data_IF_827724619017
#
_entry.id   IF_827724619017
#
_cell.length_a   1.000
_cell.length_b   1.000
_cell.length_c   1.000
_cell.angle_alpha   90.00
_cell.angle_beta   90.00
_cell.angle_gamma   90.00
#
_symmetry.space_group_name_H-M   'P 1'
#
loop_
_entity.id
_entity.type
_entity.pdbx_description
1 polymer ?
#
# COMPACT_ATOMS: atom_id res chain seq x y z
N UNK A 1 -8.28 1.86 21.00
CA UNK A 1 -7.11 1.05 21.54
C UNK A 1 -5.78 1.22 20.68
N UNK A 2 -5.86 1.17 18.65
CA UNK A 2 -5.26 1.20 17.72
C UNK A 2 -5.00 3.01 17.87
N UNK A 3 -5.67 4.04 18.29
CA UNK A 3 -6.01 4.90 18.13
C UNK A 3 -5.12 5.73 19.20
N UNK A 4 -4.81 4.95 20.33
CA UNK A 4 -3.81 5.90 21.17
C UNK A 4 -2.38 5.16 21.29
N UNK A 5 -2.20 4.37 20.35
CA UNK A 5 -0.58 3.75 19.89
C UNK A 5 -0.20 4.42 18.69
N UNK A 6 -1.11 5.11 18.06
CA UNK A 6 -0.54 5.92 16.39
C UNK A 6 -0.65 7.07 16.04
N UNK A 7 -1.31 7.79 17.53
CA UNK A 7 -1.88 9.50 17.37
C UNK A 7 -3.33 9.46 16.79
N UNK A 8 -3.88 9.80 17.50
CA UNK A 8 -5.20 9.48 17.20
C UNK A 8 -5.80 10.24 15.82
N UNK A 9 -5.05 10.92 15.10
CA UNK A 9 -6.08 11.19 13.67
C UNK A 9 -5.55 10.41 12.47
N UNK A 10 -4.16 8.91 13.05
CA UNK A 10 -4.14 8.40 11.69
C UNK A 10 -4.70 7.06 11.65
N UNK A 11 -5.54 6.92 12.49
CA UNK A 11 -6.27 5.62 12.72
C UNK A 11 -8.06 5.87 12.01
N UNK A 12 -8.70 6.90 12.20
CA UNK A 12 -9.96 6.79 11.51
C UNK A 12 -9.73 7.25 10.35
N UNK A 13 -8.52 7.33 9.35
CA UNK A 13 -8.44 7.56 8.25
C UNK A 13 -8.11 6.03 7.74
N UNK A 14 -7.28 5.12 8.60
CA UNK A 14 -6.90 3.76 8.44
C UNK A 14 -8.05 2.72 8.30
N UNK A 15 -9.37 2.85 9.00
CA UNK A 15 -10.31 2.70 9.54
C UNK A 15 -10.71 2.46 8.23
N UNK A 16 -11.50 3.93 7.93
CA UNK A 16 -11.88 3.96 6.40
C UNK A 16 -11.34 3.59 5.05
N UNK A 17 -9.68 3.64 5.06
CA UNK A 17 -9.23 2.77 3.76
C UNK A 17 -9.27 1.67 3.31
N UNK A 18 -9.66 0.54 5.33
CA UNK A 18 -9.96 -0.76 4.87
C UNK A 18 -10.91 -1.73 4.19
N UNK A 19 -12.21 -0.12 3.92
CA UNK A 19 -13.19 -0.70 3.31
C UNK A 19 -13.03 -0.02 1.69
N UNK A 20 -12.37 0.62 1.53
CA UNK A 20 -12.48 1.19 0.05
C UNK A 20 -11.69 0.17 -0.85
N UNK A 21 -11.24 -1.30 -0.66
CA UNK A 21 -10.52 -1.98 -1.72
C UNK A 21 -11.85 -2.32 -2.30
N UNK A 22 -13.18 -2.40 -2.24
CA UNK A 22 -14.64 -2.64 -3.13
C UNK A 22 -14.38 -2.08 -4.82
N UNK A 23 -13.65 -0.74 -4.74
CA UNK A 23 -13.69 -0.18 -5.84
C UNK A 23 -13.02 -1.10 -6.74
N UNK A 24 -11.48 -0.91 -6.51
CA UNK A 24 -10.64 -1.93 -6.99
C UNK A 24 -10.96 -3.09 -7.63
N UNK A 25 -11.37 -3.95 -6.88
CA UNK A 25 -12.12 -5.36 -7.56
C UNK A 25 -13.12 -5.49 -8.62
N UNK A 26 -13.73 -4.18 -8.69
CA UNK A 26 -14.57 -4.24 -9.67
C UNK A 26 -14.14 -3.49 -11.69
N UNK A 27 -12.78 -3.37 -11.14
CA UNK A 27 -11.96 -3.06 -12.07
C UNK A 27 -10.88 -3.62 -13.18
N UNK A 28 -11.34 -4.67 -13.16
CA UNK A 28 -10.59 -5.80 -13.32
C UNK A 28 -10.19 -6.14 -15.22
N UNK A 29 -11.16 -5.63 -15.85
CA UNK A 29 -11.34 -5.55 -17.53
C UNK A 29 -11.34 -4.45 -18.41
N UNK A 30 -10.38 -3.53 -17.74
CA UNK A 30 -10.42 -2.26 -18.83
C UNK A 30 -11.20 -1.58 -19.47
N UNK A 31 -12.55 -1.17 -18.63
CA UNK A 31 -13.32 -0.41 -18.40
C UNK A 31 -13.69 0.54 -18.32
N UNK A 32 -13.88 2.31 -18.48
CA UNK A 32 -14.36 3.19 -17.96
C UNK A 32 -14.99 3.29 -16.83
N UNK A 33 -14.64 3.65 -16.33
CA UNK A 33 -15.66 3.69 -14.62
C UNK A 33 -16.63 4.56 -14.79
N UNK A 34 -17.73 4.43 -14.70
CA UNK A 34 -18.81 4.83 -14.77
C UNK A 34 -19.88 5.01 -13.23
N UNK A 35 -20.48 5.54 -13.48
CA UNK A 35 -21.76 5.69 -12.17
C UNK A 35 -22.09 4.36 -11.86
N UNK A 36 -22.09 3.43 -12.66
CA UNK A 36 -23.14 1.86 -11.99
C UNK A 36 -21.48 1.59 -11.18
N UNK A 37 -20.43 1.38 -11.77
CA UNK A 37 -19.16 0.41 -10.87
C UNK A 37 -19.10 1.27 -9.73
N UNK A 38 -19.30 2.59 -10.15
CA UNK A 38 -18.92 3.22 -8.32
C UNK A 38 -20.44 2.89 -7.26
N UNK A 39 -21.20 2.79 -7.60
CA UNK A 39 -22.37 2.58 -7.49
C UNK A 39 -22.36 1.05 -6.52
N UNK A 40 -22.30 0.27 -7.80
CA UNK A 40 -21.99 -0.98 -7.41
C UNK A 40 -20.58 -1.36 -6.59
N UNK A 41 -19.96 -0.77 -6.07
CA UNK A 41 -18.81 -0.53 -5.28
C UNK A 41 -19.27 0.02 -3.78
N UNK A 42 -19.97 0.86 -4.06
CA UNK A 42 -20.53 1.31 -2.62
C UNK A 42 -21.91 0.33 -2.18
N UNK A 43 -22.46 -0.21 -3.02
CA UNK A 43 -23.32 -1.30 -2.40
C UNK A 43 -22.92 -2.37 -1.52
N UNK A 44 -21.66 -2.97 -2.29
CA UNK A 44 -20.82 -3.86 -1.58
C UNK A 44 -20.37 -3.57 0.24
N UNK A 45 -19.97 -1.94 0.29
CA UNK A 45 -19.68 -1.58 1.31
C UNK A 45 -20.96 -0.88 2.31
N UNK A 46 -22.04 -0.72 1.82
CA UNK A 46 -22.85 -0.09 3.02
C UNK A 46 -24.09 -0.75 3.75
N UNK A 47 -23.31 -2.53 3.87
CA UNK A 47 -23.75 -3.32 4.59
C UNK A 47 -23.17 -2.55 6.00
N UNK A 48 -21.91 -1.75 6.11
CA UNK A 48 -21.33 -1.37 7.12
C UNK A 48 -21.34 -0.09 7.52
N UNK A 49 -21.25 0.53 6.57
CA UNK A 49 -21.12 1.73 5.90
C UNK A 49 -22.52 2.84 5.94
N UNK A 50 -23.33 3.26 6.80
CA UNK A 50 -24.15 4.75 6.30
C UNK A 50 -23.83 5.95 5.94
N UNK A 51 -23.68 5.80 4.47
CA UNK A 51 -23.79 7.49 3.76
C UNK A 51 -21.84 7.83 3.91
N UNK A 52 -22.03 8.93 3.73
CA UNK A 52 -20.45 9.51 3.59
C UNK A 52 -19.63 9.70 2.04
N UNK A 53 -18.56 10.12 2.84
CA UNK A 53 -17.69 10.80 1.64
C UNK A 53 -16.32 9.44 1.94
N UNK A 54 -16.08 9.05 0.51
CA UNK A 54 -15.09 8.11 0.02
C UNK A 54 -13.48 8.27 -0.67
N UNK A 55 -13.16 7.38 -0.27
CA UNK A 55 -11.44 7.11 -1.44
C UNK A 55 -11.99 6.18 -2.01
N UNK A 56 -11.80 6.74 -3.56
CA UNK A 56 -11.68 6.13 -4.97
C UNK A 56 -10.19 5.37 -5.17
N UNK A 57 -10.39 4.42 -4.96
CA UNK A 57 -8.92 3.38 -5.13
C UNK A 57 -8.97 2.68 -6.18
N UNK A 58 -8.07 2.84 -6.79
CA UNK A 58 -7.09 2.20 -8.39
C UNK A 58 -6.29 1.44 -7.80
N UNK A 59 -6.77 0.03 -7.63
CA UNK A 59 -5.19 -0.26 -6.71
C UNK A 59 -4.84 -2.00 -7.66
N UNK A 60 -5.39 -2.48 -9.02
CA UNK A 60 -5.44 -3.75 -9.89
C UNK A 60 -4.29 -3.47 -10.39
N UNK A 61 -3.28 -3.66 -10.57
CA UNK A 61 -2.16 -3.90 -11.32
C UNK A 61 -1.01 -2.40 -11.66
N UNK A 62 -1.26 -2.00 -12.96
CA UNK A 62 -0.49 -0.86 -13.40
C UNK A 62 -1.61 0.16 -13.78
N UNK A 63 -1.84 1.45 -13.06
CA UNK A 63 -3.06 2.05 -13.10
C UNK A 63 -2.83 3.48 -13.80
N UNK A 64 -1.93 3.72 -14.19
CA UNK A 64 -1.22 4.89 -15.34
C UNK A 64 -0.62 4.24 -16.55
N UNK A 65 -0.34 3.02 -16.72
CA UNK A 65 0.30 2.56 -18.25
C UNK A 65 -1.12 2.39 -19.19
N UNK A 66 -1.57 3.09 -19.10
CA UNK A 66 -2.36 3.72 -20.69
C UNK A 66 -1.93 5.04 -21.35
N UNK A 67 -2.86 5.64 -22.90
CA UNK A 67 -2.79 6.64 -22.75
C UNK A 67 -3.25 7.68 -22.49
N UNK A 68 -2.78 9.16 -21.85
CA UNK A 68 -3.10 9.94 -21.23
C UNK A 68 -4.53 10.57 -21.30
N UNK A 69 -4.99 10.60 -22.29
CA UNK A 69 -6.73 10.84 -23.25
C UNK A 69 -7.86 9.50 -22.17
N UNK A 70 -6.83 8.32 -22.19
CA UNK A 70 -8.07 7.45 -21.77
C UNK A 70 -7.39 7.60 -19.89
N UNK A 71 -6.88 7.80 -19.78
CA UNK A 71 -6.58 7.84 -17.93
C UNK A 71 -7.71 9.24 -18.03
N UNK A 72 -7.62 10.26 -18.32
CA UNK A 72 -8.19 11.30 -17.90
C UNK A 72 -9.59 10.81 -18.32
N UNK A 73 -10.56 10.63 -19.09
CA UNK A 73 -11.38 9.62 -19.35
C UNK A 73 -12.11 8.84 -18.06
N UNK A 74 -11.01 8.40 -17.33
CA UNK A 74 -11.10 7.70 -16.44
C UNK A 74 -11.34 8.15 -15.11
N UNK A 75 -10.19 9.26 -14.57
CA UNK A 75 -9.97 9.81 -13.40
C UNK A 75 -10.64 10.83 -13.70
N UNK A 76 -11.25 11.62 -14.68
CA UNK A 76 -11.93 12.88 -14.51
C UNK A 76 -13.50 12.45 -13.68
N UNK A 77 -14.11 11.97 -14.60
CA UNK A 77 -15.48 11.48 -13.37
C UNK A 77 -15.89 11.36 -12.44
N UNK A 78 -14.50 10.62 -11.94
CA UNK A 78 -14.94 10.10 -10.19
C UNK A 78 -14.18 11.36 -9.32
N UNK A 79 -13.50 12.11 -9.89
CA UNK A 79 -12.97 12.93 -9.20
C UNK A 79 -13.51 14.13 -8.94
N UNK A 80 -14.37 14.44 -9.86
CA UNK A 80 -15.89 15.32 -10.07
C UNK A 80 -17.00 15.22 -9.11
N UNK A 81 -16.37 13.76 -8.75
CA UNK A 81 -18.49 13.48 -8.02
C UNK A 81 -18.25 14.30 -6.45
N UNK A 82 -19.27 14.14 -5.85
CA UNK A 82 -19.50 15.34 -4.73
C UNK A 82 -18.57 14.13 -3.49
N UNK A 83 -19.21 13.19 -3.72
CA UNK A 83 -18.80 11.95 -2.57
C UNK A 83 -17.76 10.87 -2.44
N UNK A 84 -16.82 11.58 -3.12
CA UNK A 84 -15.21 11.31 -3.40
C UNK A 84 -14.46 12.77 -2.77
N UNK A 85 -13.91 12.27 -2.08
CA UNK A 85 -12.63 13.06 -1.10
C UNK A 85 -11.79 12.95 -1.87
N UNK A 86 -10.71 11.51 -2.36
CA UNK A 86 -10.01 11.59 -2.70
C UNK A 86 -9.36 10.35 -3.68
N UNK A 87 -9.20 11.00 -4.62
CA UNK A 87 -8.74 10.26 -5.86
C UNK A 87 -7.47 8.99 -5.24
N UNK A 88 -7.04 8.05 -5.03
CA UNK A 88 -5.78 6.95 -5.03
C UNK A 88 -5.66 6.00 -5.72
N UNK A 89 -4.21 5.85 -6.47
CA UNK A 89 -3.89 5.65 -7.55
C UNK A 89 -2.78 4.80 -7.27
N UNK A 90 -2.68 3.21 -7.05
CA UNK A 90 -1.75 2.42 -7.32
C UNK A 90 -1.06 2.39 -8.43
N UNK A 91 0.26 2.25 -8.70
CA UNK A 91 1.13 2.34 -10.04
C UNK A 91 2.19 1.98 -9.88
N UNK A 92 3.10 1.81 -10.86
CA UNK A 92 4.68 1.45 -10.62
C UNK A 92 5.49 2.83 -10.99
N UNK A 93 6.57 3.33 -10.75
CA UNK A 93 7.49 4.51 -10.73
C UNK A 93 7.85 4.59 -12.19
N UNK A 94 7.87 3.55 -12.80
CA UNK A 94 8.91 3.57 -14.35
C UNK A 94 6.86 4.02 -15.41
N UNK A 95 6.25 3.85 -14.70
CA UNK A 95 5.01 4.46 -15.64
C UNK A 95 3.85 5.62 -15.55
N UNK A 96 4.75 6.67 -15.17
CA UNK A 96 4.30 7.91 -14.85
C UNK A 96 5.51 8.86 -15.86
N UNK A 97 4.74 8.99 -17.37
CA UNK A 97 5.85 9.61 -17.80
C UNK A 97 4.90 11.57 -17.64
N UNK A 98 5.72 12.12 -18.61
CA UNK A 98 5.38 13.93 -18.77
C UNK A 98 4.16 13.98 -18.63
N UNK A 99 3.23 13.34 -19.30
CA UNK A 99 2.12 13.77 -19.43
C UNK A 99 0.60 12.89 -18.32
N UNK A 100 0.86 12.11 -18.35
CA UNK A 100 0.51 11.44 -16.67
C UNK A 100 1.01 12.46 -15.43
N UNK A 101 2.23 13.16 -15.54
CA UNK A 101 2.62 14.09 -14.50
C UNK A 101 1.64 14.84 -14.41
N UNK A 102 1.47 15.68 -15.63
CA UNK A 102 0.64 16.83 -15.99
C UNK A 102 -0.74 16.39 -15.46
N UNK A 103 -1.23 15.47 -16.09
CA UNK A 103 -2.48 14.97 -15.62
C UNK A 103 -3.06 14.57 -13.87
N UNK A 104 -1.96 14.38 -12.89
CA UNK A 104 -2.07 14.18 -11.87
C UNK A 104 -1.89 15.45 -10.99
N UNK A 105 -1.08 16.45 -11.44
CA UNK A 105 -0.92 17.46 -10.83
C UNK A 105 -2.37 18.29 -11.68
N UNK A 106 -3.22 18.64 -12.63
CA UNK A 106 -4.22 18.56 -12.61
C UNK A 106 -5.49 18.35 -12.01
N UNK A 107 -5.68 16.98 -11.54
CA UNK A 107 -6.33 16.19 -10.57
C UNK A 107 -6.38 16.75 -9.41
N UNK A 108 -4.94 16.76 -8.92
CA UNK A 108 -4.71 17.17 -7.78
C UNK A 108 -5.06 18.48 -6.93
N UNK A 109 -5.33 19.33 -8.24
CA UNK A 109 -5.68 21.04 -8.40
C UNK A 109 -6.90 20.91 -7.69
N UNK A 110 -7.56 19.90 -8.23
CA UNK A 110 -9.50 19.37 -8.28
C UNK A 110 -9.77 19.04 -6.91
N UNK A 111 -9.19 17.83 -6.30
CA UNK A 111 -9.26 17.24 -5.16
C UNK A 111 -7.88 16.33 -4.28
N UNK A 112 -7.59 16.34 -3.31
CA UNK A 112 -6.42 15.47 -3.15
C UNK A 112 -6.03 13.96 -3.87
N UNK A 113 -4.85 14.10 -4.75
CA UNK A 113 -4.43 12.21 -5.51
C UNK A 113 -3.45 12.13 -4.46
N UNK A 114 -3.42 10.80 -4.38
CA UNK A 114 -2.67 9.81 -3.03
C UNK A 114 -2.11 9.27 -5.02
N UNK A 115 -1.04 9.01 -4.85
CA UNK A 115 -0.04 7.87 -5.90
C UNK A 115 0.32 7.11 -4.61
N UNK A 116 0.42 5.34 -5.45
CA UNK A 116 0.46 4.72 -4.07
C UNK A 116 1.87 3.88 -4.99
N UNK A 117 2.97 3.65 -4.63
CA UNK A 117 4.25 3.67 -5.63
C UNK A 117 4.99 2.01 -4.66
N UNK A 118 4.66 1.20 -5.81
CA UNK A 118 5.39 -0.07 -5.22
C UNK A 118 7.05 -0.12 -5.00
N UNK A 119 7.61 -0.41 -4.15
CA UNK A 119 9.46 0.31 -3.95
C UNK A 119 9.46 -1.12 -3.27
N UNK A 120 8.22 -2.01 -2.60
CA UNK A 120 8.62 -3.53 -2.14
C UNK A 120 10.37 -3.42 -1.37
N UNK A 121 11.12 -3.80 -2.10
CA UNK A 121 12.56 -2.81 -1.05
C UNK A 121 13.08 -2.03 -2.07
N UNK A 122 14.32 -1.77 -1.27
CA UNK A 122 15.62 -1.11 -1.63
C UNK A 122 16.55 -2.03 -2.39
N UNK A 123 16.89 -3.09 -1.54
CA UNK A 123 17.84 -4.52 -2.72
C UNK A 123 17.83 -4.50 -3.83
N UNK A 124 18.61 -4.48 -4.62
CA UNK A 124 18.17 -4.60 -5.95
C UNK A 124 18.30 -6.58 -6.65
N UNK A 125 19.05 -6.99 -5.44
CA UNK A 125 19.40 -8.60 -5.56
C UNK A 125 17.72 -8.94 -5.39
N UNK A 126 17.24 -9.02 -4.37
CA UNK A 126 15.91 -8.98 -4.18
C UNK A 126 14.72 -8.47 -5.20
N UNK A 127 14.92 -7.05 -5.24
CA UNK A 127 14.39 -6.72 -6.27
C UNK A 127 14.28 -7.52 -7.80
N UNK A 128 15.35 -7.83 -8.56
CA UNK A 128 15.29 -8.59 -9.43
C UNK A 128 15.00 -9.84 -9.30
N UNK A 129 14.94 -10.23 -8.02
CA UNK A 129 14.50 -11.93 -8.18
C UNK A 129 12.90 -11.66 -7.82
N UNK A 130 12.13 -11.01 -7.37
CA UNK A 130 10.79 -10.80 -7.56
C UNK A 130 10.13 -9.97 -8.58
N UNK A 131 11.27 -10.16 -9.87
CA UNK A 131 11.07 -9.05 -10.83
C UNK A 131 10.12 -7.77 -10.70
N UNK A 132 10.51 -6.74 -9.72
CA UNK A 132 9.89 -5.62 -9.77
C UNK A 132 9.71 -4.68 -10.76
N UNK A 133 11.12 -5.36 -11.42
CA UNK A 133 11.21 -4.23 -13.47
C UNK A 133 11.30 -2.67 -13.37
N UNK A 134 11.79 -2.44 -12.30
CA UNK A 134 12.92 -1.08 -12.44
C UNK A 134 13.52 -0.70 -11.08
N UNK A 135 14.30 -0.11 -11.55
CA UNK A 135 16.01 0.52 -10.16
C UNK A 135 14.93 1.33 -9.93
N UNK A 136 15.88 1.14 -8.40
CA UNK A 136 15.70 2.54 -7.12
C UNK A 136 16.15 3.71 -7.76
N UNK A 137 16.68 4.15 -8.08
CA UNK A 137 17.04 5.44 -9.36
C UNK A 137 15.71 5.47 -10.06
N UNK A 138 14.79 4.54 -11.05
CA UNK A 138 13.63 5.22 -11.76
C UNK A 138 12.46 5.58 -9.70
N UNK A 139 12.32 4.88 -8.99
CA UNK A 139 11.94 4.67 -8.13
C UNK A 139 11.86 6.38 -7.39
N UNK A 140 12.93 6.91 -6.82
CA UNK A 140 13.69 8.29 -6.47
C UNK A 140 13.36 9.29 -7.69
N UNK A 141 13.69 8.78 -8.89
CA UNK A 141 13.24 10.00 -10.07
C UNK A 141 11.48 10.37 -10.41
N UNK A 142 10.71 9.61 -10.00
CA UNK A 142 9.73 9.42 -9.57
C UNK A 142 8.91 10.29 -8.62
N UNK A 143 9.38 9.85 -7.31
CA UNK A 143 9.29 10.46 -6.11
C UNK A 143 9.28 11.93 -6.30
N UNK A 144 10.83 12.60 -6.69
CA UNK A 144 11.14 13.73 -7.04
C UNK A 144 9.72 14.39 -7.76
N UNK A 145 9.55 13.55 -8.64
CA UNK A 145 8.40 14.60 -9.64
C UNK A 145 7.00 14.77 -9.27
N UNK A 146 6.98 13.68 -8.49
CA UNK A 146 5.36 13.73 -7.85
C UNK A 146 5.47 14.54 -6.80
N UNK A 147 6.15 15.20 -5.93
CA UNK A 147 6.64 16.27 -5.13
C UNK A 147 6.97 17.18 -5.27
N UNK A 148 7.54 17.55 -6.67
CA UNK A 148 7.61 18.77 -7.43
C UNK A 148 6.09 19.57 -7.68
N UNK A 149 5.00 18.57 -8.40
CA UNK A 149 3.72 18.51 -7.67
C UNK A 149 2.80 18.74 -6.96
N UNK A 150 3.37 18.99 -5.99
CA UNK A 150 2.54 18.87 -4.61
C UNK A 150 2.08 17.48 -4.19
N UNK A 151 2.30 16.45 -4.47
CA UNK A 151 1.52 14.71 -4.41
C UNK A 151 2.99 14.17 -3.41
N UNK A 152 3.14 14.18 -2.27
CA UNK A 152 3.69 12.92 -1.59
C UNK A 152 3.18 11.93 -1.78
N UNK A 153 4.18 10.65 -2.32
CA UNK A 153 3.60 9.04 -2.30
C UNK A 153 3.18 8.76 -1.18
N UNK A 154 2.32 7.94 -1.31
CA UNK A 154 2.45 6.14 -0.47
C UNK A 154 3.02 5.37 -0.89
N UNK A 155 4.28 4.90 0.08
CA UNK A 155 4.84 3.49 -0.82
C UNK A 155 4.48 2.37 0.05
N UNK A 156 4.57 1.52 -1.07
CA UNK A 156 4.19 0.13 -0.76
C UNK A 156 5.94 -0.87 -0.22
N UNK A 157 5.86 -1.46 1.18
CA UNK A 157 6.92 -2.14 0.90
C UNK A 157 6.74 -3.92 1.49
N UNK A 158 7.49 -5.04 0.86
CA UNK A 158 6.92 -6.01 1.81
C UNK A 158 8.02 -6.80 3.07
N UNK A 159 7.39 -6.98 4.05
CA UNK A 159 8.38 -7.96 5.00
C UNK A 159 8.14 -9.29 4.69
N UNK A 160 9.42 -9.92 4.46
CA UNK A 160 9.87 -11.15 4.17
C UNK A 160 10.00 -11.95 3.26
N UNK A 161 10.63 -11.13 2.21
CA UNK A 161 11.08 -11.46 0.86
C UNK A 161 12.50 -12.58 0.81
N UNK A 162 12.24 -13.74 0.08
CA UNK A 162 13.62 -14.43 -0.18
C UNK A 162 14.89 -13.82 0.42
N UNK A 163 15.48 -14.06 0.91
CA UNK A 163 17.07 -13.56 0.95
C UNK A 163 17.36 -12.08 1.63
N UNK A 164 16.21 -12.17 2.43
CA UNK A 164 16.18 -10.74 3.05
C UNK A 164 16.47 -10.93 5.13
N UNK A 165 17.35 -10.24 5.02
CA UNK A 165 17.23 -10.14 6.71
C UNK A 165 16.68 -9.15 7.43
N UNK A 166 16.52 -9.20 8.60
CA UNK A 166 15.90 -8.20 9.09
C UNK A 166 16.38 -6.94 9.08
N UNK A 167 17.85 -6.59 8.97
CA UNK A 167 18.50 -5.44 8.70
C UNK A 167 18.45 -5.21 7.51
N UNK A 168 18.70 -5.80 6.59
CA UNK A 168 17.57 -5.00 5.05
C UNK A 168 16.27 -4.92 5.03
N UNK A 169 14.74 -5.28 6.10
CA UNK A 169 13.94 -5.23 5.63
C UNK A 169 13.82 -3.78 6.83
N UNK A 170 14.90 -3.12 7.66
CA UNK A 170 14.79 -2.15 8.58
C UNK A 170 15.64 -0.95 7.81
N UNK A 171 16.63 -1.44 6.80
CA UNK A 171 17.37 -0.47 6.04
C UNK A 171 16.09 0.21 4.84
N UNK A 172 15.10 -0.52 4.33
CA UNK A 172 14.25 -0.22 3.49
C UNK A 172 13.61 0.59 3.91
N UNK A 173 12.82 0.10 5.39
CA UNK A 173 11.69 1.06 6.13
C UNK A 173 12.44 2.32 6.59
N UNK A 174 13.67 2.43 6.97
CA UNK A 174 13.90 3.58 7.08
C UNK A 174 14.86 4.76 6.16
N UNK A 175 14.90 4.26 5.11
CA UNK A 175 14.97 4.70 3.44
C UNK A 175 13.77 5.42 2.83
N UNK A 176 12.16 4.59 3.37
CA UNK A 176 11.02 5.17 3.13
C UNK A 176 10.75 6.50 4.14
N UNK A 177 10.90 6.25 5.32
CA UNK A 177 11.13 7.09 6.45
C UNK A 177 11.60 8.74 6.39
N UNK A 178 12.50 8.48 4.99
CA UNK A 178 14.00 9.57 4.72
C UNK A 178 13.15 10.36 2.92
N UNK A 179 12.35 9.28 2.26
CA UNK A 179 12.13 9.36 0.92
C UNK A 179 11.44 10.74 0.56
N UNK A 180 10.83 11.17 1.47
CA UNK A 180 9.79 12.31 1.28
C UNK A 180 8.01 11.42 1.03
N UNK A 181 8.26 10.16 1.36
CA UNK A 181 6.79 9.92 1.07
C UNK A 181 6.09 10.25 2.38
N UNK A 182 4.71 10.46 2.16
CA UNK A 182 3.48 11.07 3.10
C UNK A 182 3.25 9.60 3.91
N UNK A 183 3.03 8.47 3.73
CA UNK A 183 2.44 7.37 4.22
C UNK A 183 3.33 6.17 3.42
N UNK A 184 3.30 4.60 4.17
CA UNK A 184 3.42 3.43 4.30
C UNK A 184 2.41 2.61 4.14
N UNK A 185 2.44 1.53 3.27
CA UNK A 185 1.90 0.24 3.81
C UNK A 185 2.98 -0.89 3.45
N UNK A 186 2.78 -1.64 5.09
CA UNK A 186 3.62 -2.61 5.64
C UNK A 186 3.03 -3.87 4.93
N UNK A 187 3.53 -4.47 4.15
CA UNK A 187 2.71 -5.60 3.40
C UNK A 187 3.53 -6.67 4.14
N UNK A 188 2.84 -8.03 4.56
CA UNK A 188 3.57 -9.73 4.85
C UNK A 188 3.59 -9.92 3.04
N UNK A 189 4.49 -10.84 3.23
CA UNK A 189 4.94 -11.84 2.25
C UNK A 189 3.80 -12.83 2.21
N UNK A 190 2.90 -13.06 1.41
CA UNK A 190 2.39 -13.86 0.84
C UNK A 190 2.05 -14.86 -0.03
N UNK A 191 2.64 -16.31 0.13
CA UNK A 191 3.11 -17.36 -1.07
C UNK A 191 1.93 -18.14 -1.17
N UNK A 192 1.65 -17.64 -2.49
CA UNK A 192 0.48 -18.11 -3.31
C UNK A 192 0.63 -19.17 -3.86
N UNK A 193 -0.06 -20.56 -3.62
CA UNK A 193 -0.38 -21.37 -4.96
C UNK A 193 -0.31 -21.04 -6.19
N UNK A 194 0.33 -21.70 -7.86
CA UNK A 194 0.36 -21.35 -8.78
C UNK A 194 1.36 -20.50 -9.31
N UNK A 195 2.08 -19.54 -8.10
CA UNK A 195 3.34 -18.72 -7.97
C UNK A 195 4.58 -19.57 -8.68
N UNK A 196 5.84 -18.55 -9.06
CA UNK A 196 7.17 -19.00 -8.84
C UNK A 196 7.90 -19.44 -7.59
N UNK A 197 7.48 -17.73 -6.37
CA UNK A 197 7.30 -17.81 -5.16
C UNK A 197 7.40 -19.38 -4.54
N UNK A 198 5.64 -20.04 -4.78
CA UNK A 198 5.52 -21.17 -4.61
C UNK A 198 6.52 -22.15 -4.68
N UNK A 199 6.83 -22.32 -5.60
CA UNK A 199 7.55 -23.17 -6.43
C UNK A 199 9.05 -23.46 -5.34
N UNK A 200 9.62 -22.09 -5.18
CA UNK A 200 10.56 -21.65 -4.43
C UNK A 200 10.25 -22.05 -3.32
N UNK A 201 9.27 -21.52 -2.33
CA UNK A 201 9.28 -22.24 -0.85
C UNK A 201 9.11 -24.08 -0.83
N UNK A 202 7.88 -24.43 -1.46
CA UNK A 202 8.00 -26.01 -1.38
C UNK A 202 9.06 -26.21 -1.63
N UNK A 203 10.14 -26.11 -2.16
CA UNK A 203 11.40 -26.75 -2.53
C UNK A 203 12.88 -26.13 -1.54
N UNK A 204 11.88 -25.69 -0.46
CA UNK A 204 13.00 -25.10 0.39
C UNK A 204 13.89 -24.44 0.41
N UNK A 205 13.66 -23.20 -0.44
CA UNK A 205 14.38 -22.44 -1.06
C UNK A 205 14.25 -21.05 0.14
N UNK A 206 13.34 -20.90 0.74
CA UNK A 206 13.23 -19.90 1.97
C UNK A 206 12.32 -20.21 2.67
N UNK A 207 12.10 -19.77 3.72
CA UNK A 207 10.86 -19.86 4.79
C UNK A 207 10.18 -18.48 5.08
N UNK A 208 8.81 -18.78 5.22
CA UNK A 208 7.79 -17.39 5.67
C UNK A 208 7.88 -17.26 7.26
N UNK A 209 7.77 -15.93 7.57
CA UNK A 209 8.14 -15.24 8.75
C UNK A 209 6.92 -15.95 9.80
N UNK A 210 7.28 -16.47 10.88
CA UNK A 210 6.40 -16.83 11.80
C UNK A 210 5.61 -15.52 12.36
N UNK A 211 4.51 -15.52 13.15
CA UNK A 211 3.60 -14.41 13.72
C UNK A 211 4.28 -13.83 14.70
N UNK A 212 5.40 -13.81 15.50
CA UNK A 212 6.26 -13.47 16.74
C UNK A 212 7.17 -12.42 15.79
N UNK A 213 7.67 -12.98 14.94
CA UNK A 213 8.57 -13.08 14.11
C UNK A 213 8.36 -11.32 13.18
N UNK A 214 7.24 -11.63 12.59
CA UNK A 214 6.43 -10.73 12.14
C UNK A 214 6.27 -9.32 12.75
N UNK A 215 5.30 -9.82 13.69
CA UNK A 215 5.16 -8.80 14.94
C UNK A 215 6.04 -7.68 15.29
N UNK A 216 7.57 -8.59 15.86
CA UNK A 216 8.58 -8.18 15.92
C UNK A 216 9.17 -6.48 14.74
N UNK A 217 9.42 -7.31 13.74
CA UNK A 217 9.92 -7.00 12.39
C UNK A 217 9.22 -5.21 12.39
N UNK A 218 7.60 -5.79 12.13
CA UNK A 218 6.48 -4.76 11.82
C UNK A 218 6.67 -3.68 13.17
N UNK A 219 7.15 -3.48 14.52
CA UNK A 219 7.08 -3.41 15.32
C UNK A 219 8.69 -2.18 15.58
N UNK A 220 9.31 -2.42 14.72
CA UNK A 220 10.72 -2.22 14.46
C UNK A 220 10.64 -0.77 13.80
N UNK A 221 9.37 -1.53 12.61
CA UNK A 221 9.59 -0.68 11.45
C UNK A 221 8.96 0.38 12.07
N UNK A 222 7.57 0.61 12.42
CA UNK A 222 6.61 1.66 13.42
C UNK A 222 7.73 2.49 13.60
N UNK A 223 8.94 2.18 14.71
CA UNK A 223 9.69 2.85 15.52
C UNK A 223 10.31 3.49 14.96
N UNK A 224 10.77 3.55 13.89
CA UNK A 224 11.65 4.20 12.73
C UNK A 224 10.74 5.21 12.06
N UNK A 225 9.77 5.18 11.92
CA UNK A 225 8.51 6.01 10.98
C UNK A 225 8.61 7.30 11.38
N UNK A 226 8.39 8.20 11.00
CA UNK A 226 8.23 9.94 11.43
C UNK A 226 6.88 9.72 11.81
N UNK A 227 6.86 10.63 13.19
CA UNK A 227 5.34 10.64 13.74
C UNK A 227 4.24 10.90 12.39
N UNK A 228 4.37 11.96 11.76
CA UNK A 228 3.38 12.89 10.56
C UNK A 228 3.76 11.31 9.00
N UNK A 229 4.55 10.72 9.36
CA UNK A 229 3.68 9.72 8.45
C UNK A 229 2.64 8.37 8.20
N UNK A 230 1.81 8.42 7.54
CA UNK A 230 0.52 7.86 7.55
C UNK A 230 0.79 6.28 7.55
N UNK A 231 0.37 5.56 8.44
CA UNK A 231 0.55 3.98 8.64
C UNK A 231 -0.86 3.39 7.93
N UNK A 232 -0.98 3.20 6.58
CA UNK A 232 -2.09 2.89 5.69
C UNK A 232 -2.63 1.56 6.07
N UNK A 233 -1.07 1.05 6.08
CA UNK A 233 -1.49 -0.89 6.05
C UNK A 233 -0.37 -1.52 7.06
N UNK A 234 -0.96 -2.41 8.05
CA UNK A 234 0.67 -2.98 8.75
C UNK A 234 0.64 -4.90 8.40
N UNK A 235 -0.34 -4.73 7.67
CA UNK A 235 -0.63 -6.17 7.30
C UNK A 235 -0.89 -6.28 5.75
N UNK A 236 -0.97 -7.70 5.50
CA UNK A 236 -1.06 -7.94 3.63
C UNK A 236 -2.59 -8.51 4.11
N UNK A 237 -3.41 -8.68 2.91
CA UNK A 237 -4.81 -9.84 2.93
C UNK A 237 -4.45 -10.09 1.51
N UNK A 238 -4.52 -11.53 1.12
CA UNK A 238 -4.56 -12.57 0.31
C UNK A 238 -5.39 -13.32 0.51
N UNK A 239 -5.70 -14.02 -1.52
CA UNK A 239 -6.84 -14.22 -1.57
C UNK A 239 -7.09 -15.75 -0.90
N UNK A 240 -7.32 -16.24 0.94
CA UNK A 240 -7.33 -17.19 1.35
C UNK A 240 -7.57 -18.97 0.61
N UNK A 241 -8.16 -18.73 -0.28
CA UNK A 241 -8.50 -20.14 -1.23
C UNK A 241 -6.66 -20.09 -1.98
N UNK A 242 -6.43 -19.51 -2.36
CA UNK A 242 -4.99 -19.51 -2.73
C UNK A 242 -3.51 -19.60 -1.93
N UNK A 243 -3.52 -19.14 -0.80
CA UNK A 243 -2.70 -18.82 0.42
C UNK A 243 -2.04 -20.28 0.70
N UNK A 244 -0.78 -20.45 0.86
CA UNK A 244 -0.26 -21.69 1.05
C UNK A 244 0.67 -21.35 2.56
N UNK A 245 1.50 -20.00 2.50
CA UNK A 245 1.72 -19.51 3.70
C UNK A 245 2.11 -18.12 3.62
N UNK A 246 2.26 -17.31 4.93
CA UNK A 246 2.17 -18.00 6.15
C UNK A 246 0.41 -18.16 6.82
N UNK A 247 0.00 -19.55 6.79
CA UNK A 247 -1.29 -19.69 7.44
C UNK A 247 -1.91 -18.56 8.53
N UNK A 248 -1.27 -18.16 9.35
CA UNK A 248 -1.55 -17.35 10.30
C UNK A 248 -2.15 -15.98 10.04
N UNK A 249 -1.98 -15.56 8.95
CA UNK A 249 -2.37 -14.06 7.82
C UNK A 249 -3.56 -14.20 7.97
N UNK A 250 -4.07 -15.09 7.48
CA UNK A 250 -5.66 -15.51 7.35
C UNK A 250 -6.49 -15.60 8.35
N UNK A 251 -5.77 -15.11 9.68
CA UNK A 251 -6.96 -14.81 11.04
C UNK A 251 -6.37 -13.40 10.94
N UNK A 252 -7.00 -12.28 10.28
CA UNK A 252 -6.52 -11.22 10.63
C UNK A 252 -6.70 -10.13 11.92
N UNK A 253 -7.80 -11.07 12.71
CA UNK A 253 -7.87 -10.31 13.76
C UNK A 253 -7.14 -10.84 14.76
N UNK A 254 -6.14 -12.11 14.84
CA UNK A 254 -5.41 -13.19 15.88
C UNK A 254 -4.40 -11.86 15.62
N UNK A 255 -3.45 -11.52 14.01
CA UNK A 255 -2.62 -10.73 13.97
C UNK A 255 -2.59 -9.48 14.73
N UNK A 256 -3.55 -8.82 14.33
CA UNK A 256 -3.95 -7.90 14.98
C UNK A 256 -3.70 -7.01 16.97
N UNK A 257 -4.51 -8.45 17.07
CA UNK A 257 -4.47 -8.67 18.66
C UNK A 257 -2.99 -8.87 19.21
N UNK A 258 -2.11 -9.62 18.22
CA UNK A 258 -0.87 -9.92 18.53
C UNK A 258 -0.14 -9.08 19.14
N UNK A 259 -0.03 -8.21 17.21
CA UNK A 259 0.61 -6.72 17.21
C UNK A 259 0.18 -5.36 18.29
N UNK A 260 -1.35 -5.80 18.69
CA UNK A 260 -1.37 -4.47 19.50
C UNK A 260 -0.92 -4.92 20.96
N UNK A 261 -0.73 -6.29 21.39
CA UNK A 261 -0.29 -6.67 22.57
C UNK A 261 1.59 -6.20 22.83
N UNK A 262 1.73 -7.06 21.79
CA UNK A 262 3.59 -6.68 21.78
C UNK A 262 3.81 -5.34 21.67
N UNK A 263 3.61 -4.36 20.87
CA UNK A 263 3.45 -3.20 20.92
C UNK A 263 3.26 -2.29 22.59
N UNK A 264 2.18 -2.59 22.82
CA UNK A 264 2.16 -2.48 24.09
C UNK A 264 3.19 -2.60 25.30
N UNK A 265 3.25 -4.09 25.47
CA UNK A 265 4.17 -4.52 26.30
C UNK A 265 5.45 -4.13 26.36
N UNK A 266 6.11 -3.76 25.14
CA UNK A 266 7.33 -3.45 24.95
C UNK A 266 7.59 -1.84 24.17
N UNK A 267 6.13 -0.90 24.75
CA UNK A 267 6.19 -0.01 24.64
C UNK A 267 6.90 0.77 22.99
N UNK A 268 5.98 0.29 22.10
CA UNK A 268 6.86 0.68 20.67
C UNK A 268 5.46 1.42 20.04
N UNK A 269 5.72 2.69 19.67
CA UNK A 269 5.09 3.83 19.07
C UNK A 269 5.79 4.16 18.11
N UNK A 270 5.30 5.18 17.04
CA UNK A 270 5.57 5.42 15.66
C UNK A 270 6.53 6.69 16.20
N UNK A 271 7.65 7.07 15.79
CA UNK A 271 9.10 7.84 16.06
C UNK A 271 9.59 7.96 16.99
N UNK A 272 9.77 6.93 17.64
CA UNK A 272 10.68 6.48 18.68
C UNK A 272 11.59 6.30 18.33
N UNK A 273 12.14 5.82 17.37
CA UNK A 273 13.67 5.74 17.10
C UNK A 273 14.01 6.38 15.79
N UNK A 274 12.62 7.13 15.03
CA UNK A 274 13.17 8.03 14.08
C UNK A 274 14.17 9.15 14.14
N UNK A 275 15.58 9.39 13.75
CA UNK A 275 16.50 10.64 13.59
C UNK A 275 16.43 11.52 12.56
#
# INVERSE_FOLDING_TARGET
>A
MLEDLLGGAGLQQVTQMQHTNAVGDVLDHGQVVGDEQISRAKELISGKYDGGHYIAYFQSFTNTYADVSYLRSLYMPVIMRDDIDILSIATRPDCIDNDTLILLSELNHIKPVWVELGLQTIHEDTASHIRRGYSLDTFDTCVSRLISIGIRPIVHMIVGLPGESTSDILETADYIAHCGASGIKIQLLHILKGTDLYTDYINGAFKALELDEYTRIAGQIISLLPKDMVVHRITGDGPKSLLEAPMWSANKKLVLNTMNQYFKDNNIYQGRNYI
#
